data_IF_868924434379
#
_entry.id   IF_868924434379
#
_cell.length_a   1.000
_cell.length_b   1.000
_cell.length_c   1.000
_cell.angle_alpha   90.00
_cell.angle_beta   90.00
_cell.angle_gamma   90.00
#
_symmetry.space_group_name_H-M   'P 1'
#
loop_
_entity.id
_entity.type
_entity.pdbx_description
1 polymer ?
#
# COMPACT_ATOMS: atom_id res chain seq x y z
N UNK A 1 -9.39 0.05 12.88
CA UNK A 1 -8.33 0.77 11.47
C UNK A 1 -6.80 -0.13 11.11
N UNK A 2 -6.36 -0.04 9.79
CA UNK A 2 -5.45 -0.58 9.73
C UNK A 2 -4.33 0.55 10.74
N UNK A 3 -2.86 0.22 10.72
CA UNK A 3 -1.97 0.73 11.14
C UNK A 3 -1.10 1.82 10.57
N UNK A 4 -1.35 1.14 9.30
CA UNK A 4 -0.62 2.28 8.19
C UNK A 4 -1.32 2.74 7.13
N UNK A 5 -1.93 3.91 6.35
CA UNK A 5 -2.14 4.36 4.91
C UNK A 5 -2.01 3.24 4.32
N UNK A 6 -2.65 3.02 3.51
CA UNK A 6 -2.43 1.97 2.31
C UNK A 6 -3.25 2.42 0.74
N UNK A 7 -2.58 2.32 -0.44
CA UNK A 7 -3.24 2.77 -1.58
C UNK A 7 -3.38 1.56 -2.44
N UNK A 8 -4.81 1.62 -2.88
CA UNK A 8 -4.47 0.71 -4.14
C UNK A 8 -4.43 1.07 -5.13
N UNK A 9 -2.90 0.79 -6.11
CA UNK A 9 -2.64 0.72 -7.43
C UNK A 9 -3.52 -0.18 -8.46
N UNK A 10 -3.90 0.55 -9.30
CA UNK A 10 -4.52 -0.25 -10.31
C UNK A 10 -3.38 0.17 -12.15
N UNK A 11 -3.36 -0.99 -12.70
CA UNK A 11 -2.71 -1.35 -13.83
C UNK A 11 -3.88 -1.19 -14.59
N UNK A 12 -3.53 -0.54 -15.87
CA UNK A 12 -4.40 -0.37 -17.31
C UNK A 12 -4.12 -1.71 -17.62
N UNK A 13 -2.76 -2.54 -17.83
CA UNK A 13 -2.73 -3.63 -18.47
C UNK A 13 -1.82 -4.79 -17.30
N UNK A 14 -1.76 -5.63 -17.34
CA UNK A 14 -0.28 -7.32 -17.12
C UNK A 14 1.10 -6.25 -16.89
N UNK A 15 1.76 -5.71 -15.98
CA UNK A 15 2.70 -5.20 -15.82
C UNK A 15 3.66 -6.12 -16.00
N UNK A 16 3.88 -7.22 -15.94
CA UNK A 16 5.01 -7.91 -16.20
C UNK A 16 4.58 -9.02 -17.45
N UNK A 17 6.01 -9.12 -18.20
CA UNK A 17 5.51 -9.88 -19.60
C UNK A 17 5.22 -11.19 -18.79
N UNK A 18 4.93 -12.10 -20.05
CA UNK A 18 4.76 -13.49 -20.04
C UNK A 18 6.01 -14.11 -19.42
N UNK A 19 5.61 -14.59 -17.88
CA UNK A 19 6.42 -15.31 -17.21
C UNK A 19 6.20 -16.54 -17.00
N UNK A 20 6.65 -17.63 -17.29
CA UNK A 20 6.33 -19.33 -16.72
C UNK A 20 6.17 -19.65 -15.45
N UNK A 21 7.47 -19.45 -14.56
CA UNK A 21 7.53 -19.36 -13.27
C UNK A 21 7.75 -18.16 -12.48
N UNK A 22 7.09 -18.31 -10.92
CA UNK A 22 7.52 -18.03 -10.01
C UNK A 22 6.45 -16.33 -9.88
N UNK A 23 6.07 -16.56 -11.38
CA UNK A 23 5.12 -15.12 -11.54
C UNK A 23 4.24 -14.36 -9.99
N UNK A 24 3.29 -14.94 -9.37
CA UNK A 24 3.12 -14.44 -8.32
C UNK A 24 3.86 -13.91 -7.50
N UNK A 25 5.31 -14.10 -7.29
CA UNK A 25 6.14 -13.76 -6.38
C UNK A 25 6.97 -12.80 -6.99
N UNK A 26 7.15 -12.98 -8.21
CA UNK A 26 7.96 -11.64 -9.18
C UNK A 26 6.98 -10.12 -8.87
N UNK A 27 5.49 -10.36 -9.19
CA UNK A 27 4.23 -9.27 -8.91
C UNK A 27 4.69 -8.69 -7.44
N UNK A 28 5.03 -9.57 -6.49
CA UNK A 28 4.75 -9.09 -4.88
C UNK A 28 6.33 -8.38 -5.18
N UNK A 29 7.25 -8.92 -4.92
CA UNK A 29 8.72 -8.15 -4.86
C UNK A 29 8.89 -6.78 -6.56
N UNK A 30 7.83 -6.85 -7.22
CA UNK A 30 7.84 -6.21 -8.08
C UNK A 30 8.58 -4.47 -7.31
N UNK A 31 8.69 -3.44 -7.67
CA UNK A 31 9.18 -1.89 -7.21
C UNK A 31 8.87 -1.08 -8.09
N UNK A 32 7.71 -0.25 -7.81
CA UNK A 32 7.35 1.28 -8.38
C UNK A 32 8.22 1.85 -7.76
N UNK A 33 8.84 2.89 -9.09
CA UNK A 33 10.14 4.00 -8.55
C UNK A 33 9.39 4.96 -9.72
N UNK A 34 9.34 6.42 -9.06
CA UNK A 34 9.38 7.64 -9.44
C UNK A 34 10.86 8.32 -10.20
N UNK A 35 10.53 8.50 -11.26
CA UNK A 35 11.23 8.90 -11.95
C UNK A 35 10.96 10.11 -13.41
N UNK A 36 12.10 10.84 -13.74
CA UNK A 36 11.88 11.94 -14.50
C UNK A 36 12.52 11.83 -15.82
N UNK A 37 12.21 12.14 -17.07
CA UNK A 37 13.02 12.14 -18.30
C UNK A 37 13.89 13.16 -18.25
N UNK A 38 14.37 13.43 -19.42
CA UNK A 38 15.39 14.93 -19.84
C UNK A 38 14.50 15.95 -19.82
N UNK A 39 13.22 16.04 -20.68
CA UNK A 39 12.42 17.13 -20.82
C UNK A 39 11.47 17.27 -19.02
N UNK A 40 11.72 16.75 -17.69
CA UNK A 40 11.34 17.10 -16.66
C UNK A 40 10.13 16.52 -16.16
N UNK A 41 9.51 15.04 -17.84
CA UNK A 41 8.13 14.86 -17.14
C UNK A 41 8.31 13.92 -16.35
N UNK A 42 7.59 13.74 -15.27
CA UNK A 42 7.44 12.73 -14.05
C UNK A 42 6.50 11.37 -14.82
N UNK A 43 7.38 10.77 -14.48
CA UNK A 43 6.26 9.31 -14.60
C UNK A 43 7.08 7.88 -13.54
N UNK A 44 6.47 7.08 -13.53
CA UNK A 44 6.88 6.06 -12.63
C UNK A 44 7.56 4.27 -13.14
N UNK A 45 8.69 3.97 -13.28
CA UNK A 45 9.10 2.85 -13.16
C UNK A 45 8.19 1.77 -12.71
N UNK A 46 7.48 0.26 -13.66
CA UNK A 46 7.90 -0.60 -12.97
C UNK A 46 8.49 -1.74 -13.62
N UNK A 47 9.78 -2.22 -12.04
CA UNK A 47 11.21 -3.29 -12.21
C UNK A 47 10.88 -4.00 -11.39
N UNK A 48 11.21 -5.48 -12.47
CA UNK A 48 10.97 -6.61 -12.12
C UNK A 48 11.95 -7.58 -11.46
N UNK A 49 12.14 -8.15 -10.75
CA UNK A 49 13.30 -8.39 -9.79
C UNK A 49 13.74 -9.82 -10.93
N UNK A 50 15.57 -9.74 -10.93
CA UNK A 50 16.39 -10.36 -11.94
C UNK A 50 15.84 -12.35 -11.13
N UNK A 51 16.04 -13.34 -11.94
CA UNK A 51 15.78 -14.59 -10.92
C UNK A 51 16.81 -14.75 -10.28
N UNK A 52 17.35 -14.16 -10.14
CA UNK A 52 18.80 -14.00 -9.20
C UNK A 52 18.06 -13.57 -7.41
N UNK A 53 17.98 -12.21 -7.41
CA UNK A 53 17.34 -11.54 -6.71
C UNK A 53 15.96 -12.19 -6.28
N UNK A 54 15.39 -12.76 -7.00
CA UNK A 54 13.90 -13.34 -6.23
C UNK A 54 14.52 -14.49 -5.64
N UNK A 55 15.41 -15.36 -6.24
CA UNK A 55 15.91 -16.38 -5.56
C UNK A 55 15.92 -16.43 -4.35
N UNK A 56 17.22 -15.59 -4.17
CA UNK A 56 17.79 -14.96 -3.03
C UNK A 56 16.93 -14.36 -1.60
N UNK A 57 16.09 -13.51 -2.38
CA UNK A 57 14.70 -13.01 -1.70
C UNK A 57 14.12 -14.25 -0.85
N UNK A 58 13.50 -14.85 -1.95
CA UNK A 58 12.61 -16.20 -1.66
C UNK A 58 13.55 -17.51 -0.19
N UNK A 59 14.62 -17.52 -0.41
CA UNK A 59 15.52 -17.93 0.53
C UNK A 59 15.74 -17.38 1.74
N UNK A 60 16.02 -15.95 1.67
CA UNK A 60 15.92 -14.67 2.99
C UNK A 60 14.54 -15.16 3.84
N UNK A 61 13.48 -15.40 3.06
CA UNK A 61 12.44 -15.07 4.20
C UNK A 61 12.35 -16.75 3.89
N UNK A 62 12.55 -17.74 3.80
CA UNK A 62 12.47 -18.93 4.42
C UNK A 62 13.30 -19.03 5.49
N UNK A 63 14.10 -18.34 5.87
CA UNK A 63 15.12 -18.34 7.15
C UNK A 63 14.79 -17.80 8.44
N UNK A 64 13.83 -16.62 7.79
CA UNK A 64 13.25 -15.29 9.29
C UNK A 64 12.81 -14.34 8.35
N UNK A 65 11.50 -14.30 8.29
CA UNK A 65 10.87 -13.20 7.27
C UNK A 65 11.09 -11.80 7.89
N UNK A 66 11.16 -11.19 6.51
CA UNK A 66 12.26 -10.03 6.76
C UNK A 66 14.03 -9.61 6.79
N UNK A 67 14.43 -10.83 6.80
CA UNK A 67 16.18 -10.96 7.10
C UNK A 67 16.55 -10.69 5.74
N UNK A 68 17.64 -10.59 5.47
CA UNK A 68 18.58 -10.08 4.26
C UNK A 68 19.92 -10.67 3.77
N UNK A 69 20.19 -10.91 3.13
CA UNK A 69 21.74 -11.29 3.23
C UNK A 69 22.55 -9.79 2.72
N UNK A 70 23.16 -9.87 3.97
CA UNK A 70 24.32 -8.30 3.61
C UNK A 70 25.20 -8.48 2.21
N UNK A 71 25.60 -6.98 2.04
CA UNK A 71 25.91 -6.65 0.83
C UNK A 71 25.67 -7.43 -0.53
N UNK A 72 24.42 -8.12 -0.53
CA UNK A 72 23.22 -8.42 -1.38
C UNK A 72 22.81 -7.82 -2.57
N UNK A 73 23.55 -8.02 -3.93
CA UNK A 73 22.76 -6.55 -4.70
C UNK A 73 21.38 -7.05 -5.42
N UNK A 74 20.46 -6.62 -4.90
CA UNK A 74 19.34 -7.00 -5.45
C UNK A 74 18.80 -6.42 -6.84
N UNK A 75 19.11 -7.05 -7.80
CA UNK A 75 18.92 -6.28 -9.04
C UNK A 75 17.33 -6.70 -9.59
N UNK A 76 17.10 -5.51 -10.18
CA UNK A 76 15.51 -5.50 -10.82
C UNK A 76 15.70 -4.94 -12.29
N UNK A 77 15.11 -5.13 -13.09
CA UNK A 77 14.98 -5.06 -14.82
C UNK A 77 13.52 -4.08 -14.53
N UNK A 78 13.90 -2.69 -15.58
CA UNK A 78 12.28 -2.05 -15.61
C UNK A 78 11.72 -2.81 -17.29
N UNK A 79 10.60 -2.99 -16.61
CA UNK A 79 9.97 -3.79 -17.73
C UNK A 79 8.81 -2.48 -18.42
N UNK A 80 7.77 -1.98 -17.46
CA UNK A 80 7.17 -0.69 -18.29
C UNK A 80 7.65 0.19 -17.61
N UNK A 81 6.96 1.94 -18.24
CA UNK A 81 6.63 2.80 -17.78
C UNK A 81 5.02 3.37 -17.39
N UNK A 82 4.84 3.96 -16.31
CA UNK A 82 3.59 4.72 -16.24
C UNK A 82 3.33 6.32 -16.09
N UNK A 83 2.38 6.44 -16.84
CA UNK A 83 2.26 7.93 -15.85
C UNK A 83 1.01 7.40 -15.51
N UNK A 84 0.91 8.39 -13.97
CA UNK A 84 -0.33 7.80 -13.01
C UNK A 84 -1.15 8.66 -13.03
N UNK A 85 -2.86 8.41 -12.11
CA UNK A 85 -3.10 9.52 -11.74
C UNK A 85 -3.55 8.91 -10.51
N UNK A 86 -4.02 9.94 -9.35
CA UNK A 86 -4.16 9.78 -7.89
C UNK A 86 -5.90 10.16 -7.88
N UNK A 87 -6.26 9.21 -6.81
CA UNK A 87 -8.17 9.76 -6.58
C UNK A 87 -7.96 9.34 -5.27
N UNK A 88 -8.64 10.22 -4.18
CA UNK A 88 -8.54 10.01 -2.75
C UNK A 88 -9.89 10.73 -2.62
N UNK A 89 -10.13 10.84 -1.27
CA UNK A 89 -11.57 11.19 -0.58
C UNK A 89 -12.23 12.65 -0.77
N UNK A 90 -11.42 13.30 -1.16
CA UNK A 90 -11.26 14.82 -1.53
C UNK A 90 -11.97 14.86 -3.40
N UNK A 91 -11.28 13.88 -4.31
CA UNK A 91 -11.93 13.67 -5.67
C UNK A 91 -13.73 13.31 -5.61
N UNK A 92 -14.13 14.20 -6.29
CA UNK A 92 -15.50 14.37 -6.79
C UNK A 92 -15.81 12.81 -7.33
N UNK A 93 -17.01 12.34 -6.91
CA UNK A 93 -17.32 11.24 -7.06
C UNK A 93 -16.97 9.57 -6.51
N UNK A 94 -15.77 10.43 -5.30
CA UNK A 94 -14.74 9.16 -4.99
C UNK A 94 -15.81 8.15 -4.42
N UNK A 95 -16.77 8.67 -3.60
CA UNK A 95 -17.72 8.05 -2.83
C UNK A 95 -18.27 6.62 -2.35
N UNK A 96 -18.47 6.09 -3.83
CA UNK A 96 -19.33 4.85 -4.03
C UNK A 96 -18.75 3.64 -3.73
N UNK A 97 -17.48 3.51 -3.65
CA UNK A 97 -16.81 2.11 -3.87
C UNK A 97 -15.53 2.39 -3.01
N UNK A 98 -15.28 3.01 -1.64
CA UNK A 98 -14.22 3.13 -1.13
C UNK A 98 -13.76 2.09 0.07
N UNK A 99 -14.52 0.63 -0.41
CA UNK A 99 -14.76 -0.50 1.21
C UNK A 99 -13.59 -1.73 0.15
N UNK A 100 -12.59 -1.83 0.73
CA UNK A 100 -12.42 -3.47 0.33
C UNK A 100 -12.09 -4.20 1.61
N UNK A 101 -13.27 -5.64 1.58
CA UNK A 101 -12.97 -6.52 2.18
C UNK A 101 -11.58 -7.86 2.35
N UNK A 102 -11.48 -7.85 3.37
CA UNK A 102 -10.86 -8.94 3.60
C UNK A 102 -11.21 -10.01 4.85
N UNK A 103 -11.49 -11.54 3.97
CA UNK A 103 -11.91 -12.61 5.07
C UNK A 103 -10.13 -12.92 5.64
N UNK A 104 -10.07 -13.13 6.89
CA UNK A 104 -9.20 -13.91 8.03
C UNK A 104 -9.71 -14.96 8.49
N UNK A 105 -10.06 -15.84 8.42
CA UNK A 105 -10.66 -17.43 9.23
C UNK A 105 -12.18 -17.54 8.37
N UNK A 106 -12.60 -17.42 9.10
CA UNK A 106 -14.16 -17.23 9.37
C UNK A 106 -15.34 -15.90 9.11
N UNK A 107 -14.22 -14.51 9.48
CA UNK A 107 -14.86 -13.46 9.93
C UNK A 107 -14.13 -12.27 8.67
N UNK A 108 -15.10 -11.63 7.95
CA UNK A 108 -15.03 -10.66 7.10
C UNK A 108 -14.16 -9.30 7.66
N UNK A 109 -13.27 -8.38 7.42
CA UNK A 109 -12.92 -7.62 7.90
C UNK A 109 -13.26 -6.51 6.55
N UNK A 110 -13.60 -5.22 6.88
CA UNK A 110 -13.81 -4.07 5.86
C UNK A 110 -12.46 -3.08 6.15
N UNK A 111 -12.47 -2.62 5.62
CA UNK A 111 -11.55 -1.26 5.40
C UNK A 111 -11.85 0.08 4.51
N UNK A 112 -11.52 1.08 4.89
CA UNK A 112 -11.98 2.27 3.92
C UNK A 112 -10.63 2.40 3.07
N UNK A 113 -10.53 2.29 2.13
CA UNK A 113 -9.86 2.58 0.56
C UNK A 113 -9.58 4.05 0.80
N UNK A 114 -8.54 5.07 1.15
CA UNK A 114 -7.85 6.30 1.48
C UNK A 114 -7.52 6.88 0.05
N UNK A 115 -6.86 6.14 -0.98
CA UNK A 115 -6.39 6.21 -2.07
C UNK A 115 -6.05 5.25 -3.05
N UNK A 116 -6.52 6.06 -4.26
CA UNK A 116 -6.33 5.11 -5.66
C UNK A 116 -5.42 5.62 -6.57
N UNK A 117 -4.64 4.73 -7.30
CA UNK A 117 -3.55 5.45 -7.54
C UNK A 117 -3.87 4.27 -9.17
N UNK A 118 -4.16 4.94 -10.29
CA UNK A 118 -4.31 4.25 -11.92
C UNK A 118 -2.89 4.65 -12.29
N UNK A 119 -2.41 3.34 -12.81
CA UNK A 119 -1.31 3.47 -13.59
C UNK A 119 -1.67 2.97 -14.93
N UNK A 120 -1.42 4.28 -16.25
CA UNK A 120 -1.91 3.88 -17.60
C UNK A 120 -0.60 3.91 -18.34
N UNK A 121 0.05 2.83 -19.04
CA UNK A 121 1.08 2.58 -19.50
C UNK A 121 1.57 4.03 -20.66
N UNK A 122 2.78 4.45 -20.37
CA UNK A 122 3.45 5.76 -21.31
C UNK A 122 3.72 4.83 -22.35
N UNK A 123 2.85 6.13 -23.26
CA UNK A 123 3.74 5.29 -24.75
C UNK A 123 4.44 6.58 -25.26
N UNK A 124 5.89 6.18 -25.77
CA UNK A 124 6.88 6.74 -25.81
C UNK A 124 6.76 7.31 -27.49
N UNK A 125 7.29 8.82 -27.43
CA UNK A 125 7.34 8.88 -29.02
C UNK A 125 7.82 8.01 -29.63
N UNK A 126 8.19 7.91 -31.32
CA UNK A 126 8.88 7.38 -31.89
C UNK A 126 10.52 7.08 -31.98
N UNK A 127 10.89 8.23 -31.44
CA UNK A 127 12.56 8.70 -31.34
C UNK A 127 13.28 8.54 -29.87
N UNK A 128 12.33 8.06 -28.70
CA UNK A 128 12.38 8.05 -27.26
C UNK A 128 13.03 5.99 -26.95
N UNK A 129 14.10 6.11 -27.55
CA UNK A 129 14.69 4.22 -27.25
C UNK A 129 15.23 4.45 -25.89
N UNK A 130 14.19 4.77 -24.69
CA UNK A 130 14.93 4.59 -23.68
C UNK A 130 15.48 2.72 -23.60
N UNK A 131 16.91 2.39 -23.73
CA UNK A 131 16.83 0.75 -24.01
C UNK A 131 16.11 -0.06 -22.69
N UNK A 132 16.13 -0.73 -23.06
CA UNK A 132 14.98 -1.99 -22.24
C UNK A 132 16.12 -2.60 -21.37
N UNK A 133 17.34 -1.72 -20.93
CA UNK A 133 18.30 -2.28 -19.79
C UNK A 133 18.69 -1.47 -18.87
N UNK A 134 17.57 -0.66 -18.55
CA UNK A 134 17.65 0.20 -17.26
C UNK A 134 17.35 -0.89 -16.20
N UNK A 135 18.44 -1.12 -15.24
CA UNK A 135 18.53 -1.69 -13.85
C UNK A 135 18.50 -0.75 -12.66
N UNK A 136 17.70 -1.05 -11.76
CA UNK A 136 17.23 -1.15 -10.51
C UNK A 136 18.32 -1.83 -9.57
N UNK A 137 19.35 -1.41 -8.79
CA UNK A 137 20.02 -1.67 -8.10
C UNK A 137 19.91 -1.70 -6.65
N UNK A 138 19.28 -2.30 -5.82
CA UNK A 138 18.77 -1.93 -4.25
C UNK A 138 19.54 -3.09 -3.03
N UNK A 139 19.96 -2.60 -2.16
CA UNK A 139 20.85 -3.21 -0.91
C UNK A 139 20.11 -2.83 0.16
N UNK A 140 19.74 -3.73 1.01
CA UNK A 140 19.06 -3.79 2.26
C UNK A 140 20.33 -3.41 3.45
N UNK A 141 19.78 -2.70 4.13
CA UNK A 141 20.49 -2.15 5.42
C UNK A 141 19.60 -1.62 6.57
N UNK A 142 20.27 -1.64 7.90
CA UNK A 142 19.28 -1.39 8.87
C UNK A 142 19.05 -0.06 8.72
N UNK A 143 18.08 0.29 9.36
CA UNK A 143 17.63 1.72 9.58
C UNK A 143 18.39 2.78 10.66
N UNK A 144 18.65 3.78 10.22
CA UNK A 144 19.47 4.35 11.23
C UNK A 144 18.40 4.95 12.40
N UNK A 145 19.23 5.85 13.14
CA UNK A 145 18.31 6.36 14.46
C UNK A 145 17.58 7.19 14.38
N UNK A 146 17.77 8.15 12.94
CA UNK A 146 16.27 9.14 12.39
C UNK A 146 15.18 8.45 12.23
N UNK A 147 15.64 7.27 11.37
CA UNK A 147 14.57 6.85 10.41
C UNK A 147 14.07 6.01 11.71
N UNK A 148 14.36 5.35 12.59
CA UNK A 148 14.25 4.39 13.77
C UNK A 148 12.32 5.88 14.03
N UNK A 149 13.09 7.30 14.44
CA UNK A 149 12.95 8.06 15.19
C UNK A 149 11.82 8.04 14.26
N UNK A 150 11.86 9.00 13.48
CA UNK A 150 10.23 9.31 12.39
C UNK A 150 9.65 8.30 12.02
N UNK A 151 9.96 6.92 12.00
CA UNK A 151 8.94 6.05 12.39
C UNK A 151 8.13 5.65 13.55
N UNK A 152 8.76 5.84 14.53
CA UNK A 152 7.90 6.28 15.86
C UNK A 152 7.39 7.59 15.90
N UNK A 153 7.58 8.54 15.45
CA UNK A 153 6.67 9.32 15.39
C UNK A 153 5.12 9.23 14.67
N UNK A 154 5.65 8.75 13.50
CA UNK A 154 4.22 8.27 12.00
C UNK A 154 3.42 7.37 12.95
N UNK A 155 4.42 6.30 13.96
CA UNK A 155 3.65 5.15 14.94
C UNK A 155 2.63 5.52 16.01
N UNK A 156 3.15 6.88 16.46
CA UNK A 156 2.56 7.91 18.12
C UNK A 156 1.23 8.35 17.64
N UNK A 157 2.04 9.60 16.48
CA UNK A 157 0.90 9.88 15.78
C UNK A 157 -0.90 9.20 15.09
N UNK A 158 -0.78 7.89 14.49
CA UNK A 158 -1.77 6.89 14.49
C UNK A 158 -2.55 6.28 15.53
N UNK A 159 -1.66 6.44 16.69
CA UNK A 159 -2.22 5.75 17.81
C UNK A 159 -3.47 7.16 18.44
N UNK A 160 -2.65 8.27 18.44
CA UNK A 160 -3.28 9.35 19.05
C UNK A 160 -4.51 9.36 17.94
N UNK A 161 -4.55 9.75 16.59
CA UNK A 161 -5.82 9.28 16.08
C UNK A 161 -6.61 8.61 16.38
N UNK A 162 -6.39 7.46 16.34
CA UNK A 162 -6.99 5.77 16.68
C UNK A 162 -7.66 6.01 17.81
N UNK A 163 -7.06 6.58 19.12
CA UNK A 163 -7.85 6.93 20.26
C UNK A 163 -8.65 8.09 20.54
N UNK A 164 -8.82 9.13 19.89
CA UNK A 164 -9.78 10.14 19.58
C UNK A 164 -10.84 9.55 18.58
N UNK A 165 -10.88 8.68 17.86
CA UNK A 165 -11.95 7.94 17.08
C UNK A 165 -12.67 7.20 18.29
N UNK A 166 -11.83 6.07 18.69
CA UNK A 166 -12.68 5.72 19.81
C UNK A 166 -12.81 6.10 20.95
N UNK A 167 -12.91 7.03 21.52
CA UNK A 167 -13.56 8.01 22.34
C UNK A 167 -14.65 9.09 21.74
N UNK A 168 -14.73 9.08 20.87
CA UNK A 168 -16.08 9.83 20.41
C UNK A 168 -17.20 8.62 20.10
N UNK A 169 -17.07 7.64 19.49
CA UNK A 169 -17.79 6.42 19.64
C UNK A 169 -18.27 6.15 21.03
N UNK A 170 -17.44 6.04 21.58
CA UNK A 170 -17.64 5.36 23.11
C UNK A 170 -18.61 5.85 24.11
N UNK A 171 -18.51 7.87 23.79
CA UNK A 171 -19.29 8.64 24.44
C UNK A 171 -20.59 8.44 23.41
N UNK A 172 -20.74 7.96 22.54
CA UNK A 172 -22.13 8.33 22.02
C UNK A 172 -23.37 6.88 22.37
N UNK A 173 -22.87 5.77 22.99
CA UNK A 173 -23.94 4.93 23.62
C UNK A 173 -24.45 5.25 24.68
N UNK A 174 -24.24 6.24 25.92
CA UNK A 174 -24.82 6.05 26.96
C UNK A 174 -25.94 7.08 27.33
N UNK A 175 -26.21 7.69 25.83
CA UNK A 175 -27.62 8.61 26.23
C UNK A 175 -28.82 8.32 25.52
N UNK A 176 -29.59 6.81 25.52
CA UNK A 176 -30.81 6.68 25.41
C UNK A 176 -31.36 5.94 26.40
N UNK A 177 -32.12 6.28 27.46
CA UNK A 177 -32.96 6.38 28.33
C UNK A 177 -33.24 5.29 28.85
N UNK A 178 -32.90 4.70 30.22
CA UNK A 178 -33.47 4.12 31.14
C UNK A 178 -33.39 4.74 32.49
N UNK A 179 -34.70 5.37 32.88
CA UNK A 179 -34.93 5.20 34.38
C UNK A 179 -36.36 6.53 34.60
N UNK A 180 -37.37 5.77 34.73
CA UNK A 180 -38.58 6.69 36.06
C UNK A 180 -39.62 5.61 36.05
N UNK A 181 -40.00 4.58 36.63
CA UNK A 181 -41.13 3.67 36.59
C UNK A 181 -40.91 4.81 38.33
N UNK A 182 -42.18 4.49 38.61
CA UNK A 182 -43.22 4.15 39.77
C UNK A 182 -43.88 5.60 40.37
N UNK A 183 -45.07 5.76 40.99
CA UNK A 183 -46.48 5.01 41.09
C UNK A 183 -47.47 5.55 41.69
N UNK A 184 -48.63 5.84 41.25
CA UNK A 184 -49.91 5.61 41.78
C UNK A 184 -50.99 5.33 41.67
N UNK A 185 -51.74 4.59 41.24
CA UNK A 185 -52.30 4.36 43.29
C UNK A 185 -53.89 5.41 42.74
N UNK A 186 -54.89 4.54 42.34
CA UNK A 186 -56.39 4.65 43.08
C UNK A 186 -57.58 4.76 42.21
N UNK A 187 -58.66 3.75 42.11
CA UNK A 187 -60.25 3.99 42.24
C UNK A 187 -60.77 4.85 41.51
N UNK A 188 -61.84 4.19 40.35
CA UNK A 188 -62.71 3.79 40.55
C UNK A 188 -63.76 3.35 39.51
#
# INVERSE_FOLDING_TARGET
LWKFPFAQVLFDADPLPYCKNHRQEKLTLSILRGMADSEGNQFVGYFSPFDEALEQRLADDKKEIGSYKEDFEYQHKLEREYNWSVQNKATKGYEQENYFMVLRGSTFYYNELETRVKLARRVKGSNTSTSNNTILSVTNRMLDSKELSQMQVVQQAEVEEAEEVGATTESSEEESSTSSDSSDKDEE
#
